data_IF_962746407440
#
_entry.id   IF_962746407440
#
_cell.length_a   1.000
_cell.length_b   1.000
_cell.length_c   1.000
_cell.angle_alpha   90.00
_cell.angle_beta   90.00
_cell.angle_gamma   90.00
#
_symmetry.space_group_name_H-M   'P 1'
#
loop_
_entity.id
_entity.type
_entity.pdbx_description
1 polymer ?
#
# COMPACT_ATOMS: atom_id res chain seq x y z
N UNK A 1 4.56 3.05 32.00
CA UNK A 1 3.64 2.08 31.37
C UNK A 1 2.75 0.97 31.21
N UNK A 2 1.69 1.35 31.00
CA UNK A 2 0.86 -0.04 31.41
C UNK A 2 0.68 -0.81 30.31
N UNK A 3 1.19 -1.60 30.59
CA UNK A 3 1.25 -3.19 29.90
C UNK A 3 -0.26 -3.46 29.41
N UNK A 4 -0.80 -3.03 28.74
CA UNK A 4 -2.19 -3.44 27.95
C UNK A 4 -2.04 -5.16 27.92
N UNK A 5 -3.08 -5.71 27.70
CA UNK A 5 -2.77 -7.12 27.26
C UNK A 5 -2.47 -7.47 25.95
N UNK A 6 -2.98 -6.41 25.28
CA UNK A 6 -2.19 -6.38 23.87
C UNK A 6 -1.21 -6.35 23.57
N UNK A 7 -0.29 -5.98 24.45
CA UNK A 7 1.51 -5.73 24.52
C UNK A 7 1.90 -6.64 25.16
N UNK A 8 1.50 -7.39 25.89
CA UNK A 8 2.13 -8.97 26.62
C UNK A 8 1.57 -10.15 25.50
N UNK A 9 0.27 -10.05 24.98
CA UNK A 9 -0.01 -10.91 23.76
C UNK A 9 1.33 -10.58 22.86
N UNK A 10 1.29 -9.61 22.36
CA UNK A 10 2.78 -9.40 21.28
C UNK A 10 3.96 -9.76 21.79
N UNK A 11 4.35 -9.50 22.94
CA UNK A 11 5.60 -10.33 23.80
C UNK A 11 5.92 -11.61 23.52
N UNK A 12 5.05 -12.19 23.61
CA UNK A 12 4.58 -13.57 24.00
C UNK A 12 4.83 -14.23 23.08
N UNK A 13 4.15 -13.91 21.89
CA UNK A 13 4.42 -14.29 20.18
C UNK A 13 6.22 -13.98 19.85
N UNK A 14 6.47 -13.11 19.69
CA UNK A 14 8.25 -12.24 20.00
C UNK A 14 9.18 -13.34 20.54
N UNK A 15 8.66 -13.65 21.97
CA UNK A 15 9.91 -14.48 22.41
C UNK A 15 9.63 -15.93 21.43
N UNK A 16 8.03 -16.16 21.14
CA UNK A 16 8.58 -17.30 20.85
C UNK A 16 9.35 -17.63 18.96
N UNK A 17 8.65 -16.35 18.43
CA UNK A 17 9.51 -16.54 17.18
C UNK A 17 11.35 -15.78 17.21
N UNK A 18 11.37 -15.91 18.26
CA UNK A 18 12.85 -14.96 18.47
C UNK A 18 13.41 -15.19 20.02
N UNK A 19 13.19 -16.38 20.20
CA UNK A 19 13.96 -17.21 21.58
C UNK A 19 15.32 -16.27 21.66
N UNK A 20 16.36 -16.62 21.40
CA UNK A 20 17.44 -16.26 21.18
C UNK A 20 17.84 -14.05 21.74
N UNK A 21 16.96 -13.57 21.53
CA UNK A 21 16.60 -12.14 21.80
C UNK A 21 16.55 -11.91 23.52
N UNK A 22 17.19 -10.96 23.95
CA UNK A 22 16.62 -10.46 25.01
C UNK A 22 14.83 -9.53 24.77
N UNK A 23 14.48 -9.00 25.78
CA UNK A 23 13.08 -8.85 25.53
C UNK A 23 13.29 -7.28 25.42
N UNK A 24 14.19 -5.93 25.09
CA UNK A 24 14.52 -5.16 24.71
C UNK A 24 14.44 -5.38 23.22
N UNK A 25 15.70 -6.38 22.49
CA UNK A 25 15.99 -6.78 21.07
C UNK A 25 14.30 -6.98 20.65
N UNK A 26 13.82 -7.85 21.32
CA UNK A 26 12.53 -8.38 21.00
C UNK A 26 11.26 -7.11 20.31
N UNK A 27 11.13 -6.32 21.37
CA UNK A 27 10.35 -5.13 21.24
C UNK A 27 11.24 -3.93 20.17
N UNK A 28 12.35 -3.76 19.97
CA UNK A 28 12.61 -3.35 18.81
C UNK A 28 12.00 -4.23 17.17
N UNK A 29 12.48 -5.38 17.20
CA UNK A 29 11.95 -6.13 16.36
C UNK A 29 11.08 -6.48 15.78
N UNK A 30 9.80 -6.07 16.97
CA UNK A 30 8.43 -5.81 16.71
C UNK A 30 8.22 -4.93 16.28
N UNK A 31 8.87 -3.54 16.81
CA UNK A 31 8.55 -2.07 15.84
C UNK A 31 9.43 -2.07 14.37
N UNK A 32 10.14 -2.82 14.01
CA UNK A 32 10.60 -2.97 12.84
C UNK A 32 9.99 -3.64 11.95
N UNK A 33 9.37 -5.23 11.85
CA UNK A 33 8.84 -5.75 11.54
C UNK A 33 7.15 -5.08 11.67
N UNK A 34 6.94 -4.39 12.40
CA UNK A 34 5.37 -3.75 11.87
C UNK A 34 5.50 -2.59 11.13
N UNK A 35 6.50 -1.88 11.15
CA UNK A 35 7.09 -0.73 10.12
C UNK A 35 7.11 -1.28 8.75
N UNK A 36 7.74 -2.41 8.40
CA UNK A 36 7.85 -3.14 7.86
C UNK A 36 6.67 -3.44 6.73
N UNK A 37 5.29 -4.29 7.87
CA UNK A 37 4.49 -4.72 7.50
C UNK A 37 3.56 -3.16 6.81
N UNK A 38 3.32 -1.89 7.44
CA UNK A 38 2.58 -1.17 7.27
C UNK A 38 3.23 -0.86 5.67
N UNK A 39 4.38 -0.63 5.38
CA UNK A 39 5.29 0.01 4.22
C UNK A 39 4.80 -1.11 3.27
N UNK A 40 5.19 -2.26 3.27
CA UNK A 40 4.19 -3.73 2.89
C UNK A 40 2.92 -3.46 1.89
N UNK A 41 2.08 -3.13 2.73
CA UNK A 41 0.72 -2.79 2.40
C UNK A 41 0.15 -1.54 1.38
N UNK A 42 0.91 -0.57 2.03
CA UNK A 42 1.19 1.09 1.61
C UNK A 42 1.76 0.82 -0.33
N UNK A 43 2.91 -0.10 -0.55
CA UNK A 43 3.32 -0.15 -1.62
C UNK A 43 2.50 -1.43 -2.55
N UNK A 44 1.70 -2.37 -1.76
CA UNK A 44 0.75 -2.93 -2.32
C UNK A 44 -0.74 -2.22 -2.86
N UNK A 45 -1.20 -1.42 -1.88
CA UNK A 45 -2.13 -0.60 -2.13
C UNK A 45 -1.26 0.72 -3.86
N UNK A 46 -0.80 0.80 -3.84
CA UNK A 46 -0.31 1.59 -4.99
C UNK A 46 0.32 0.66 -6.19
N UNK A 47 0.69 -0.41 -5.84
CA UNK A 47 0.40 -1.15 -7.14
C UNK A 47 -1.08 -1.53 -7.85
N UNK A 48 -1.72 -2.16 -7.14
CA UNK A 48 -3.21 -2.53 -6.90
C UNK A 48 -3.79 -1.01 -8.03
N UNK A 49 -3.71 0.06 -7.22
CA UNK A 49 -4.53 1.39 -7.63
C UNK A 49 -3.53 1.33 -9.32
N UNK A 50 -2.03 1.56 -9.38
CA UNK A 50 -1.70 1.80 -10.67
C UNK A 50 -2.07 0.15 -11.82
N UNK A 51 -2.37 -0.73 -11.40
CA UNK A 51 -2.71 -1.64 -12.29
C UNK A 51 -4.31 -1.19 -12.60
N UNK A 52 -4.99 -0.89 -11.48
CA UNK A 52 -6.52 -0.49 -12.34
C UNK A 52 -6.06 0.68 -13.23
N UNK A 53 -5.35 1.50 -13.07
CA UNK A 53 -5.09 2.64 -13.92
C UNK A 53 -4.74 2.22 -15.03
N UNK A 54 -3.47 1.62 -15.35
CA UNK A 54 -2.96 0.62 -16.74
C UNK A 54 -3.93 -0.62 -17.55
N UNK A 55 -4.83 -0.41 -16.91
CA UNK A 55 -6.13 -1.47 -17.17
C UNK A 55 -6.94 -0.94 -18.09
N UNK A 56 -7.70 0.13 -17.67
CA UNK A 56 -8.59 1.54 -17.87
C UNK A 56 -7.77 2.29 -18.96
N UNK A 57 -6.46 2.60 -19.06
CA UNK A 57 -5.80 3.41 -20.08
C UNK A 57 -5.89 2.57 -21.35
N UNK A 58 -6.20 4.03 -22.40
CA UNK A 58 -6.51 3.25 -23.12
C UNK A 58 -7.68 2.37 -24.00
N UNK A 59 -8.33 2.04 -22.81
CA UNK A 59 -9.56 1.43 -22.87
C UNK A 59 -10.63 2.06 -24.44
N UNK A 60 -10.84 3.48 -24.22
CA UNK A 60 -11.29 4.02 -24.75
C UNK A 60 -10.72 4.56 -26.57
N UNK A 61 -9.87 4.10 -26.47
CA UNK A 61 -8.44 4.88 -28.17
C UNK A 61 -9.42 3.95 -29.17
N UNK A 62 -10.14 3.34 -28.95
CA UNK A 62 -10.58 2.30 -30.25
C UNK A 62 -11.94 3.21 -29.88
N UNK A 63 -12.62 3.94 -29.41
CA UNK A 63 -14.01 4.40 -29.59
C UNK A 63 -13.84 5.87 -30.02
N UNK A 64 -12.81 6.28 -29.72
CA UNK A 64 -12.79 7.76 -30.41
C UNK A 64 -12.01 7.67 -31.55
N UNK A 65 -12.26 8.48 -32.91
CA UNK A 65 -11.57 8.87 -34.03
C UNK A 65 -10.41 9.81 -33.49
N UNK A 66 -9.09 9.46 -34.31
CA UNK A 66 -7.89 10.16 -33.98
C UNK A 66 -7.93 11.82 -33.59
N UNK A 67 -8.74 12.31 -34.88
CA UNK A 67 -9.19 13.90 -34.95
C UNK A 67 -10.50 14.21 -33.59
N UNK A 68 -11.01 13.51 -33.11
CA UNK A 68 -12.45 13.91 -32.68
C UNK A 68 -12.09 14.81 -31.35
N UNK A 69 -10.68 15.12 -30.44
CA UNK A 69 -10.47 15.56 -29.48
C UNK A 69 -10.37 17.29 -30.03
N UNK A 70 -9.93 17.26 -31.56
CA UNK A 70 -9.62 18.49 -31.80
C UNK A 70 -11.04 19.16 -32.39
N UNK A 71 -11.64 18.18 -33.20
CA UNK A 71 -13.20 18.32 -34.10
C UNK A 71 -14.13 18.79 -32.60
N UNK A 72 -13.57 18.06 -31.42
CA UNK A 72 -14.95 18.83 -30.56
C UNK A 72 -14.60 20.08 -30.31
N UNK A 73 -13.31 20.45 -29.79
CA UNK A 73 -12.99 21.76 -29.70
C UNK A 73 -13.08 23.05 -30.89
N UNK A 74 -12.77 22.63 -31.87
CA UNK A 74 -13.32 23.46 -32.54
C UNK A 74 -14.90 23.71 -32.91
N UNK A 75 -15.81 23.04 -32.06
CA UNK A 75 -17.33 22.87 -32.35
C UNK A 75 -17.94 24.06 -30.87
N UNK A 76 -17.16 24.39 -29.82
CA UNK A 76 -16.97 25.14 -28.38
C UNK A 76 -16.53 26.62 -28.80
N UNK A 77 -16.80 27.46 -29.60
CA UNK A 77 -16.04 29.15 -29.30
C UNK A 77 -16.46 29.79 -28.56
N UNK A 78 -15.47 30.36 -28.12
CA UNK A 78 -15.59 31.06 -26.57
C UNK A 78 -16.89 31.94 -26.51
#
# INVERSE_FOLDING_TARGET
>A
MTETPEIEHALKVAEQAWPELSRAERVLRLFQAGADAIEGERAERRRVRRGAVDLSAGSLDTAYEPDYLERLRAEWPE
#
